data_IF_045669497722
#
_entry.id   IF_045669497722
#
_cell.length_a   1.000
_cell.length_b   1.000
_cell.length_c   1.000
_cell.angle_alpha   90.00
_cell.angle_beta   90.00
_cell.angle_gamma   90.00
#
_symmetry.space_group_name_H-M   'P 1'
#
loop_
_entity.id
_entity.type
_entity.pdbx_description
1 polymer ?
#
# COMPACT_ATOMS: atom_id res chain seq x y z
N UNK A 1 -27.88 -13.30 -82.01
CA UNK A 1 -27.13 -14.03 -81.58
C UNK A 1 -27.43 -15.55 -81.21
N UNK A 2 -26.77 -16.32 -81.14
CA UNK A 2 -27.06 -17.49 -80.86
C UNK A 2 -26.82 -17.84 -79.45
N UNK A 3 -27.58 -19.03 -78.89
CA UNK A 3 -27.83 -19.70 -77.81
C UNK A 3 -26.37 -19.73 -76.90
N UNK A 4 -25.58 -20.14 -77.65
CA UNK A 4 -23.95 -20.10 -76.80
C UNK A 4 -23.40 -19.20 -76.62
N UNK A 5 -23.54 -17.73 -77.07
CA UNK A 5 -23.37 -16.21 -76.95
C UNK A 5 -24.32 -15.61 -75.96
N UNK A 6 -25.00 -16.30 -75.54
CA UNK A 6 -25.80 -16.04 -74.85
C UNK A 6 -25.28 -16.50 -73.04
N UNK A 7 -25.37 -17.56 -73.13
CA UNK A 7 -24.84 -18.55 -71.93
C UNK A 7 -23.40 -18.10 -71.49
N UNK A 8 -22.46 -17.69 -72.59
CA UNK A 8 -21.52 -17.39 -72.31
C UNK A 8 -21.59 -16.05 -71.22
N UNK A 9 -22.34 -15.15 -71.88
CA UNK A 9 -22.41 -13.33 -71.19
C UNK A 9 -23.05 -13.94 -69.88
N UNK A 10 -23.97 -15.22 -69.21
CA UNK A 10 -24.74 -14.95 -68.54
C UNK A 10 -23.28 -16.01 -67.10
N UNK A 11 -22.45 -16.59 -67.88
CA UNK A 11 -21.01 -17.18 -67.02
C UNK A 11 -20.54 -16.37 -66.51
N UNK A 12 -20.02 -14.99 -67.63
CA UNK A 12 -19.21 -13.67 -67.27
C UNK A 12 -20.15 -13.06 -65.99
N UNK A 13 -21.05 -12.52 -65.90
CA UNK A 13 -22.03 -11.79 -65.33
C UNK A 13 -21.90 -13.31 -63.68
N UNK A 14 -22.25 -14.46 -63.91
CA UNK A 14 -21.60 -15.02 -62.51
C UNK A 14 -20.62 -14.93 -62.04
N UNK A 15 -19.88 -14.68 -62.42
CA UNK A 15 -17.75 -14.97 -62.70
C UNK A 15 -17.65 -13.18 -62.13
N UNK A 16 -18.14 -12.44 -62.62
CA UNK A 16 -18.42 -11.22 -62.09
C UNK A 16 -19.10 -11.11 -60.90
N UNK A 17 -20.25 -11.48 -60.57
CA UNK A 17 -20.37 -10.95 -58.92
C UNK A 17 -19.70 -12.32 -57.93
N UNK A 18 -19.64 -13.29 -58.27
CA UNK A 18 -18.93 -14.34 -57.64
C UNK A 18 -17.40 -13.29 -57.16
N UNK A 19 -16.36 -12.84 -58.18
CA UNK A 19 -15.45 -11.81 -57.83
C UNK A 19 -16.00 -10.65 -56.58
N UNK A 20 -17.15 -9.98 -56.51
CA UNK A 20 -17.55 -8.77 -55.70
C UNK A 20 -17.60 -9.09 -54.73
N UNK A 21 -18.37 -10.58 -55.03
CA UNK A 21 -19.06 -10.84 -53.21
C UNK A 21 -17.48 -11.63 -52.50
N UNK A 22 -16.67 -11.69 -53.13
CA UNK A 22 -15.43 -12.55 -52.47
C UNK A 22 -14.62 -11.26 -51.92
N UNK A 23 -15.16 -9.86 -52.91
CA UNK A 23 -14.28 -8.79 -52.43
C UNK A 23 -14.70 -8.47 -51.53
N UNK A 24 -15.67 -7.98 -51.31
CA UNK A 24 -16.99 -7.20 -50.09
C UNK A 24 -16.32 -8.24 -49.18
N UNK A 25 -16.73 -9.77 -49.05
CA UNK A 25 -16.39 -10.60 -48.26
C UNK A 25 -15.09 -10.58 -47.56
N UNK A 26 -13.80 -10.35 -48.33
CA UNK A 26 -12.80 -9.96 -47.92
C UNK A 26 -12.46 -8.92 -47.18
N UNK A 27 -13.40 -7.88 -47.54
CA UNK A 27 -13.20 -6.37 -46.61
C UNK A 27 -14.12 -6.31 -45.44
N UNK A 28 -15.34 -7.14 -45.54
CA UNK A 28 -16.02 -7.03 -44.27
C UNK A 28 -14.72 -8.36 -43.34
N UNK A 29 -14.22 -9.40 -43.84
CA UNK A 29 -13.66 -9.93 -43.08
C UNK A 29 -12.17 -8.69 -42.08
N UNK A 30 -11.58 -7.72 -43.16
CA UNK A 30 -10.22 -6.81 -42.43
C UNK A 30 -11.12 -5.80 -41.57
N UNK A 31 -12.41 -5.63 -41.66
CA UNK A 31 -12.91 -4.34 -41.33
C UNK A 31 -13.45 -5.15 -40.03
N UNK A 32 -13.56 -6.46 -39.73
CA UNK A 32 -13.97 -7.02 -38.33
C UNK A 32 -12.84 -7.36 -37.93
N UNK A 33 -12.00 -8.05 -38.42
CA UNK A 33 -10.51 -8.21 -37.54
C UNK A 33 -10.10 -6.80 -37.05
N UNK A 34 -9.89 -5.45 -37.52
CA UNK A 34 -9.81 -4.53 -37.35
C UNK A 34 -10.47 -3.83 -35.97
N UNK A 35 -11.92 -4.25 -36.00
CA UNK A 35 -12.79 -3.94 -35.02
C UNK A 35 -12.33 -4.58 -33.62
N UNK A 36 -11.99 -6.58 -33.57
CA UNK A 36 -11.70 -7.23 -32.86
C UNK A 36 -10.58 -7.10 -32.16
N UNK A 37 -9.53 -6.33 -33.13
CA UNK A 37 -8.20 -5.86 -32.53
C UNK A 37 -8.09 -4.69 -31.39
N UNK A 38 -9.63 -3.64 -31.88
CA UNK A 38 -9.44 -2.52 -30.98
C UNK A 38 -10.15 -2.54 -30.03
N UNK A 39 -11.23 -3.96 -29.75
CA UNK A 39 -11.92 -3.97 -28.83
C UNK A 39 -10.76 -4.72 -27.87
N UNK A 40 -10.28 -5.94 -28.04
CA UNK A 40 -8.60 -6.46 -27.77
C UNK A 40 -7.84 -5.49 -26.62
N UNK A 41 -7.57 -4.34 -27.67
CA UNK A 41 -6.56 -3.22 -26.92
C UNK A 41 -7.21 -2.62 -26.06
N UNK A 42 -8.65 -2.31 -25.98
CA UNK A 42 -9.53 -1.50 -25.37
C UNK A 42 -9.36 -2.39 -23.97
N UNK A 43 -9.89 -3.23 -23.95
CA UNK A 43 -9.72 -4.63 -22.79
C UNK A 43 -8.28 -4.44 -22.45
N UNK A 44 -7.29 -4.65 -22.48
CA UNK A 44 -6.11 -5.10 -22.00
C UNK A 44 -5.40 -3.89 -21.39
N UNK A 45 -6.05 -2.15 -22.01
CA UNK A 45 -5.93 -1.10 -21.32
C UNK A 45 -6.65 -0.54 -20.27
N UNK A 46 -7.70 -1.60 -20.04
CA UNK A 46 -8.76 -1.46 -18.88
C UNK A 46 -8.10 -2.22 -18.26
N UNK A 47 -7.87 -3.44 -18.14
CA UNK A 47 -7.17 -4.36 -16.65
C UNK A 47 -5.56 -3.89 -16.58
N UNK A 48 -4.97 -2.92 -17.29
CA UNK A 48 -3.81 -2.85 -16.62
C UNK A 48 -4.61 -1.55 -15.80
N UNK A 49 -4.93 -0.43 -16.46
CA UNK A 49 -5.78 0.54 -15.11
C UNK A 49 -5.86 -0.04 -13.84
N UNK A 50 -6.99 -1.20 -14.15
CA UNK A 50 -7.32 -1.79 -12.89
C UNK A 50 -6.22 -1.77 -12.07
N UNK A 51 -5.34 -3.11 -12.50
CA UNK A 51 -4.32 -3.46 -11.80
C UNK A 51 -3.70 -2.21 -11.57
N UNK A 52 -3.13 -1.13 -11.92
CA UNK A 52 -2.41 0.13 -11.34
C UNK A 52 -3.52 0.47 -10.17
N UNK A 53 -4.97 0.32 -10.31
CA UNK A 53 -5.41 0.92 -9.40
C UNK A 53 -5.55 0.07 -7.78
N UNK A 54 -5.54 -0.83 -8.66
CA UNK A 54 -5.22 -2.39 -7.66
C UNK A 54 -4.27 -2.10 -6.57
N UNK A 55 -3.37 -2.13 -7.29
CA UNK A 55 -1.61 -2.07 -6.39
C UNK A 55 -1.54 -0.37 -5.77
N UNK A 56 -2.38 0.56 -6.27
CA UNK A 56 -2.54 1.77 -5.68
C UNK A 56 -3.10 2.09 -4.42
N UNK A 57 -4.33 0.91 -4.15
CA UNK A 57 -5.26 0.79 -3.85
C UNK A 57 -4.42 -0.30 -2.62
N UNK A 58 -4.01 -1.17 -2.67
CA UNK A 58 -2.91 -2.09 -1.59
C UNK A 58 -1.98 -0.94 -0.84
N UNK A 59 -1.37 -0.57 -1.91
CA UNK A 59 -0.36 -0.14 -1.17
C UNK A 59 -0.36 1.04 -0.26
N UNK A 60 -1.84 2.40 -0.48
CA UNK A 60 -2.52 3.06 0.35
C UNK A 60 -2.71 2.37 1.29
N UNK A 61 -3.37 1.13 1.46
CA UNK A 61 -4.36 0.39 2.64
C UNK A 61 -2.96 -0.21 3.54
N UNK A 62 -1.84 -0.47 2.85
CA UNK A 62 -0.99 -0.82 3.89
C UNK A 62 -0.45 0.54 4.70
N UNK A 63 -0.23 1.56 3.58
CA UNK A 63 0.09 2.71 4.36
C UNK A 63 -0.75 3.37 5.45
N UNK A 64 -1.92 3.49 5.29
CA UNK A 64 -3.26 3.19 6.32
C UNK A 64 -2.99 2.61 7.57
N UNK A 65 -2.80 1.16 7.35
CA UNK A 65 -2.64 -0.09 8.45
C UNK A 65 -1.79 0.54 9.26
N UNK A 66 -0.46 1.32 8.90
CA UNK A 66 0.77 1.52 9.29
C UNK A 66 0.43 2.73 9.89
N UNK A 67 0.00 3.50 9.50
CA UNK A 67 -0.26 5.07 10.20
C UNK A 67 -1.15 4.57 11.45
N UNK A 68 -2.62 3.95 11.21
CA UNK A 68 -3.28 3.74 12.23
C UNK A 68 -2.42 2.89 13.50
N UNK A 69 -1.92 1.64 13.16
CA UNK A 69 -1.25 0.81 14.60
C UNK A 69 -0.37 1.79 14.66
N UNK A 70 0.49 2.82 14.24
CA UNK A 70 1.57 4.09 14.98
C UNK A 70 0.40 5.04 15.84
N UNK A 71 -0.82 5.33 15.58
CA UNK A 71 -1.25 5.99 16.02
C UNK A 71 -1.91 5.79 17.52
N UNK A 72 -2.63 4.44 17.23
CA UNK A 72 -2.69 3.98 17.94
C UNK A 72 -1.86 3.93 19.60
N UNK A 73 -0.15 3.20 19.14
CA UNK A 73 0.99 3.35 20.33
C UNK A 73 0.67 4.42 20.44
N UNK A 74 1.11 5.68 20.01
CA UNK A 74 0.72 7.29 20.21
C UNK A 74 0.25 7.80 21.27
N UNK A 75 -1.40 6.99 21.12
CA UNK A 75 -2.33 7.36 22.17
C UNK A 75 -2.31 6.81 23.47
N UNK A 76 -1.87 5.64 23.08
CA UNK A 76 -1.36 4.62 24.33
C UNK A 76 0.08 5.33 25.27
N UNK A 77 0.79 5.59 24.41
CA UNK A 77 2.32 5.97 24.81
C UNK A 77 1.68 7.84 25.90
N UNK A 78 1.17 8.56 25.42
CA UNK A 78 0.68 9.57 26.08
C UNK A 78 -0.22 9.46 27.18
N UNK A 79 -1.60 8.61 26.88
CA UNK A 79 -2.48 7.92 27.95
C UNK A 79 -1.16 7.60 29.18
N UNK A 80 -0.76 6.61 29.22
CA UNK A 80 -0.25 6.50 29.96
C UNK A 80 1.27 7.30 30.73
N UNK A 81 1.55 8.21 29.94
CA UNK A 81 2.80 8.91 30.23
C UNK A 81 1.96 9.96 30.93
N UNK A 82 0.57 10.43 30.48
CA UNK A 82 -0.05 11.66 31.46
C UNK A 82 -0.86 10.46 32.85
N UNK A 83 -1.11 9.63 32.80
CA UNK A 83 -1.43 8.94 33.77
C UNK A 83 -0.29 8.63 35.16
N UNK A 84 1.04 8.11 34.52
CA UNK A 84 1.68 7.97 35.53
C UNK A 84 2.60 9.60 36.06
N UNK A 85 2.21 10.55 35.15
CA UNK A 85 2.73 11.92 35.43
C UNK A 85 1.80 12.62 36.28
N UNK A 86 0.67 12.31 36.28
CA UNK A 86 -0.46 12.45 37.58
C UNK A 86 -0.36 11.95 38.44
N UNK A 87 -0.10 10.71 38.70
CA UNK A 87 0.35 9.96 39.77
C UNK A 87 1.91 10.15 40.92
N UNK A 88 2.27 10.93 40.14
CA UNK A 88 3.78 11.20 40.76
C UNK A 88 3.37 13.13 40.96
N UNK A 89 2.36 13.78 40.47
CA UNK A 89 2.10 15.00 40.97
C UNK A 89 1.46 14.76 41.97
N UNK A 90 0.51 13.70 42.40
CA UNK A 90 -0.45 13.55 43.38
C UNK A 90 0.33 12.82 44.72
N UNK A 91 1.33 12.50 44.28
CA UNK A 91 1.99 11.88 44.95
C UNK A 91 3.03 13.30 45.41
N UNK A 92 3.38 14.23 44.72
CA UNK A 92 4.26 15.25 44.92
C UNK A 92 3.69 16.34 46.10
N UNK A 93 2.15 16.08 45.95
CA UNK A 93 1.05 17.45 46.33
C UNK A 93 0.85 16.58 47.86
N UNK A 94 0.93 15.27 48.03
CA UNK A 94 1.06 14.49 48.83
C UNK A 94 2.41 14.82 50.12
N UNK A 95 3.25 14.62 49.21
CA UNK A 95 4.67 15.41 50.12
C UNK A 95 4.79 16.92 50.19
N UNK A 96 3.99 17.24 50.09
CA UNK A 96 4.35 19.07 50.42
C UNK A 96 2.98 19.52 51.88
N UNK A 97 1.96 18.57 51.91
CA UNK A 97 1.21 17.97 53.10
C UNK A 97 2.17 17.58 54.31
N UNK A 98 3.12 16.54 54.10
CA UNK A 98 4.16 15.99 55.30
C UNK A 98 5.15 17.21 55.12
N UNK A 99 5.51 18.43 54.60
CA UNK A 99 6.77 19.16 54.40
C UNK A 99 6.00 20.40 55.49
N UNK A 100 5.20 20.45 56.69
CA UNK A 100 4.52 21.23 57.26
C UNK A 100 3.70 22.68 56.60
N UNK A 101 3.34 22.34 55.07
CA UNK A 101 2.31 23.06 54.00
C UNK A 101 1.08 22.98 54.99
N UNK A 102 0.63 24.66 55.16
CA UNK A 102 -0.97 24.17 55.80
C UNK A 102 -2.14 23.34 54.93
N UNK A 103 -2.52 22.50 55.25
CA UNK A 103 -3.59 21.50 54.46
C UNK A 103 -4.17 22.10 53.38
N UNK A 104 -4.97 23.60 53.60
CA UNK A 104 -5.30 24.17 52.84
C UNK A 104 -4.86 24.75 51.73
N UNK A 105 -3.43 24.79 51.96
CA UNK A 105 -2.70 25.63 50.90
C UNK A 105 -2.06 24.35 49.60
N UNK A 106 -1.74 23.16 50.69
CA UNK A 106 -1.50 21.72 50.13
C UNK A 106 -2.69 21.36 49.18
N UNK A 107 -3.87 21.31 49.38
CA UNK A 107 -5.10 20.60 48.93
C UNK A 107 -5.29 21.68 47.54
N UNK A 108 -4.98 23.08 47.65
CA UNK A 108 -4.97 24.75 46.74
C UNK A 108 -4.11 24.08 45.78
N UNK A 109 -2.68 23.48 46.11
CA UNK A 109 -1.66 23.22 44.93
C UNK A 109 -1.92 21.36 44.30
N UNK A 110 -2.54 20.88 45.26
CA UNK A 110 -2.89 19.33 44.81
C UNK A 110 -3.43 19.57 43.33
N UNK A 111 -4.48 20.22 43.38
CA UNK A 111 -4.48 20.06 41.29
C UNK A 111 -3.68 20.40 40.31
N UNK A 112 -3.49 21.87 40.67
CA UNK A 112 -2.15 22.21 39.95
C UNK A 112 -0.72 21.35 39.39
N UNK A 113 -0.56 20.70 41.01
CA UNK A 113 0.38 19.57 40.34
C UNK A 113 0.54 18.36 39.72
N UNK A 114 -1.08 17.83 40.23
CA UNK A 114 -1.37 16.88 38.88
C UNK A 114 -1.22 17.23 37.78
N UNK A 115 -2.12 18.49 37.36
CA UNK A 115 -2.64 18.75 36.42
C UNK A 115 -0.73 19.07 35.38
N UNK A 116 0.17 19.78 36.20
CA UNK A 116 1.53 19.83 35.80
C UNK A 116 2.08 18.65 35.16
N UNK A 117 2.16 17.31 36.64
CA UNK A 117 2.56 16.31 36.31
C UNK A 117 2.04 15.36 34.97
N UNK A 118 0.74 15.61 34.84
CA UNK A 118 0.14 14.92 33.53
C UNK A 118 0.42 15.59 32.02
N UNK A 119 0.73 17.15 31.98
CA UNK A 119 1.18 17.55 31.13
C UNK A 119 2.81 17.04 30.72
N UNK A 120 3.97 16.73 31.81
CA UNK A 120 5.06 16.51 32.15
C UNK A 120 5.06 15.09 31.54
N UNK A 121 3.94 14.43 32.21
CA UNK A 121 4.59 12.69 31.46
C UNK A 121 4.04 12.87 30.48
N UNK A 122 2.69 13.40 29.56
CA UNK A 122 2.46 13.06 28.43
C UNK A 122 3.41 13.72 27.54
N UNK A 123 4.00 14.57 27.63
CA UNK A 123 5.25 15.26 27.24
C UNK A 123 6.25 14.48 26.98
N UNK A 124 7.00 13.71 28.57
CA UNK A 124 7.97 12.80 27.97
C UNK A 124 7.38 11.63 26.88
N UNK A 125 6.10 10.83 27.40
CA UNK A 125 5.69 9.91 26.52
C UNK A 125 5.92 10.63 24.82
N UNK A 126 5.21 11.56 24.24
CA UNK A 126 5.72 11.82 23.40
C UNK A 126 7.21 11.80 22.62
N UNK A 127 7.90 12.45 23.51
CA UNK A 127 9.42 12.59 23.02
C UNK A 127 10.22 10.72 23.25
N UNK A 128 9.60 10.55 24.05
CA UNK A 128 10.15 8.71 24.00
C UNK A 128 9.97 7.74 22.93
N UNK A 129 8.42 7.88 22.50
CA UNK A 129 7.97 7.53 21.35
C UNK A 129 8.65 8.25 19.91
N UNK A 130 8.71 9.34 19.87
CA UNK A 130 9.63 10.41 18.72
C UNK A 130 10.76 9.86 18.62
N UNK A 131 11.43 9.58 19.50
CA UNK A 131 12.90 9.31 20.20
C UNK A 131 13.16 7.65 19.07
N UNK A 132 11.76 6.64 19.75
CA UNK A 132 11.78 5.46 18.83
C UNK A 132 11.86 5.47 17.30
N UNK A 133 10.74 6.57 16.95
CA UNK A 133 10.47 6.39 15.59
C UNK A 133 11.85 6.75 14.79
N UNK A 134 12.69 8.07 15.83
CA UNK A 134 13.30 8.45 14.72
C UNK A 134 15.08 7.56 15.30
N UNK A 135 15.09 6.60 15.82
CA UNK A 135 15.89 5.39 15.75
C UNK A 135 15.47 4.49 15.05
N UNK A 136 14.24 3.44 14.89
CA UNK A 136 13.75 3.23 13.68
C UNK A 136 14.21 3.35 12.56
N UNK A 137 13.66 4.54 11.98
CA UNK A 137 14.25 5.53 10.78
C UNK A 137 15.85 5.44 10.29
N UNK A 138 16.71 6.23 11.52
CA UNK A 138 17.79 5.99 10.99
C UNK A 138 17.98 3.88 11.19
N UNK A 139 17.68 3.29 11.26
CA UNK A 139 17.85 1.64 11.19
C UNK A 139 17.77 1.49 9.72
N UNK A 140 16.91 1.71 9.18
CA UNK A 140 16.06 1.56 8.25
C UNK A 140 17.27 2.41 7.27
N UNK A 141 17.40 3.48 7.63
CA UNK A 141 18.19 4.62 6.29
C UNK A 141 19.79 3.74 6.37
N UNK A 142 20.37 3.11 7.39
CA UNK A 142 21.59 1.86 7.37
C UNK A 142 21.37 1.01 6.73
N UNK A 143 20.42 0.04 6.76
CA UNK A 143 20.18 -1.12 6.17
C UNK A 143 20.02 -0.87 4.57
N UNK A 144 19.08 0.07 4.22
CA UNK A 144 19.52 0.75 2.64
C UNK A 144 20.19 1.29 2.23
N UNK A 145 21.52 1.44 2.71
CA UNK A 145 22.50 2.38 2.40
C UNK A 145 23.74 1.21 2.22
N UNK A 146 23.65 -0.09 3.50
CA UNK A 146 24.47 -1.28 3.37
C UNK A 146 23.75 -2.01 2.38
N UNK A 147 22.55 -2.05 1.48
CA UNK A 147 21.85 -2.60 0.63
C UNK A 147 23.30 -2.11 -0.62
N UNK A 148 23.47 -3.19 -1.77
CA UNK A 148 24.40 -2.49 -2.59
C UNK A 148 23.26 -1.51 -3.24
N UNK A 149 23.95 -0.60 -3.45
CA UNK A 149 23.39 0.72 -4.53
C UNK A 149 23.39 0.12 -5.68
N UNK A 150 21.76 -1.04 -6.56
CA UNK A 150 22.30 -0.89 -8.08
C UNK A 150 21.58 0.83 -8.44
N UNK A 151 22.33 0.59 -9.74
CA UNK A 151 21.67 2.12 -10.21
C UNK A 151 20.92 2.09 -10.70
N UNK A 152 20.18 2.79 -10.86
CA UNK A 152 18.97 3.39 -11.39
C UNK A 152 18.95 3.24 -13.26
N UNK A 153 18.93 1.89 -13.51
CA UNK A 153 19.39 1.07 -15.00
C UNK A 153 17.79 1.09 -15.04
N UNK A 154 16.63 2.22 -16.19
CA UNK A 154 15.69 1.60 -17.11
C UNK A 154 15.66 0.12 -17.20
N UNK A 155 14.09 -0.01 -17.71
CA UNK A 155 13.36 -1.03 -17.49
C UNK A 155 13.77 -2.54 -18.48
N UNK A 156 13.32 -3.46 -17.72
CA UNK A 156 13.14 -4.95 -18.15
C UNK A 156 14.38 -5.83 -18.91
N UNK A 157 15.21 -6.14 -17.67
CA UNK A 157 15.36 -7.97 -17.73
C UNK A 157 15.44 -9.26 -16.79
N UNK A 158 15.49 -9.45 -16.02
CA UNK A 158 15.84 -10.58 -14.83
C UNK A 158 14.80 -11.03 -14.20
N UNK A 159 14.68 -12.20 -14.65
CA UNK A 159 14.15 -13.56 -14.28
C UNK A 159 14.55 -14.14 -12.90
N UNK A 160 15.79 -13.68 -12.63
CA UNK A 160 16.48 -14.07 -11.11
C UNK A 160 15.83 -13.57 -9.69
N UNK A 161 15.20 -12.47 -9.81
CA UNK A 161 14.81 -11.78 -8.24
C UNK A 161 13.19 -12.41 -7.97
N UNK A 162 12.43 -13.22 -8.73
CA UNK A 162 11.43 -13.94 -8.69
C UNK A 162 12.09 -14.78 -7.54
N UNK A 163 13.24 -16.08 -7.53
CA UNK A 163 13.79 -17.21 -6.95
C UNK A 163 14.17 -16.69 -5.50
N UNK A 164 14.94 -15.33 -4.98
CA UNK A 164 15.07 -14.78 -3.91
C UNK A 164 13.96 -14.64 -3.04
N UNK A 165 12.76 -13.75 -3.84
CA UNK A 165 11.74 -13.21 -3.18
C UNK A 165 10.75 -14.39 -3.01
N UNK A 166 11.12 -15.33 -3.40
CA UNK A 166 10.34 -16.18 -3.30
C UNK A 166 11.04 -17.36 -2.15
N UNK A 167 12.16 -17.44 -1.85
CA UNK A 167 13.00 -18.35 -0.91
C UNK A 167 12.79 -17.37 0.25
N UNK A 168 12.94 -15.94 0.39
CA UNK A 168 12.52 -15.39 1.22
C UNK A 168 11.30 -15.12 1.85
N UNK A 169 10.37 -15.33 0.96
CA UNK A 169 9.01 -15.33 1.47
C UNK A 169 8.67 -16.67 1.96
N UNK A 170 9.38 -18.51 1.27
CA UNK A 170 9.42 -19.37 2.16
C UNK A 170 10.02 -19.43 3.51
N UNK A 171 10.97 -18.94 3.39
CA UNK A 171 11.81 -18.97 4.65
C UNK A 171 10.67 -18.32 6.01
N UNK A 172 10.33 -16.56 5.40
CA UNK A 172 9.35 -16.63 6.63
C UNK A 172 7.70 -17.00 6.55
N UNK A 173 7.88 -17.79 6.25
CA UNK A 173 6.54 -18.95 6.12
C UNK A 173 7.23 -20.03 6.96
N UNK A 174 8.39 -20.98 6.67
CA UNK A 174 8.91 -21.65 7.77
C UNK A 174 8.95 -21.02 9.09
N UNK A 175 9.25 -19.88 9.22
CA UNK A 175 9.67 -19.34 10.47
C UNK A 175 7.95 -19.36 11.46
N UNK A 176 7.14 -18.88 10.51
CA UNK A 176 5.78 -18.72 11.43
C UNK A 176 5.03 -20.05 11.27
N UNK A 177 5.26 -20.82 10.75
CA UNK A 177 4.62 -22.69 10.66
C UNK A 177 5.17 -22.83 11.92
N UNK A 178 6.88 -23.13 12.29
CA UNK A 178 7.55 -23.29 13.47
C UNK A 178 7.38 -22.64 15.05
N UNK A 179 6.88 -21.95 14.59
CA UNK A 179 6.04 -20.45 16.22
C UNK A 179 5.25 -21.51 16.19
N UNK A 180 4.08 -21.56 15.20
CA UNK A 180 2.72 -22.09 15.62
C UNK A 180 2.49 -23.27 16.15
N UNK A 181 3.64 -24.52 16.01
CA UNK A 181 3.47 -25.44 15.99
C UNK A 181 4.42 -25.55 17.41
N UNK A 182 4.77 -25.23 17.75
CA UNK A 182 5.46 -24.77 18.90
C UNK A 182 4.70 -23.92 20.41
N UNK A 183 3.63 -23.35 20.13
CA UNK A 183 2.36 -22.61 21.11
C UNK A 183 1.05 -23.92 20.78
#
# INVERSE_FOLDING_TARGET
>A
MTAATLMESELMAQRDVAKEMVHEMRKQLNDLQKRESLIERRALRAELRRHEFETALKSTRAQLQYTEANFNHHLIAVLLGALLGALLGWLGGIVLVLCEVPAFVAFFLMGPCVAIGSLVGAALGMAHRQEELLRLQRRRKKIEKEAPSLPPSSPVKSSSSLMGTALGCAKDLSFAVVEYVRS
#
